data_IF_527960670311
#
_entry.id   IF_527960670311
#
_cell.length_a   1.000
_cell.length_b   1.000
_cell.length_c   1.000
_cell.angle_alpha   90.00
_cell.angle_beta   90.00
_cell.angle_gamma   90.00
#
_symmetry.space_group_name_H-M   'P 1'
#
loop_
_entity.id
_entity.type
_entity.pdbx_description
1 polymer ?
#
# COMPACT_ATOMS: atom_id res chain seq x y z
N UNK A 1 19.21 -4.35 4.99
CA UNK A 1 19.35 -2.99 5.94
C UNK A 1 20.37 -2.05 5.65
N UNK A 2 21.22 -2.92 5.58
CA UNK A 2 22.85 -2.04 4.98
C UNK A 2 21.80 -1.07 3.80
N UNK A 3 21.86 -1.77 2.73
CA UNK A 3 20.97 -1.27 1.83
C UNK A 3 19.58 -0.64 1.83
N UNK A 4 18.86 -0.39 3.03
CA UNK A 4 17.79 0.64 2.89
C UNK A 4 18.27 1.77 3.40
N UNK A 5 19.57 1.91 4.73
CA UNK A 5 20.25 2.95 4.87
C UNK A 5 21.00 4.16 3.71
N UNK A 6 21.51 3.00 2.91
CA UNK A 6 22.40 3.40 1.50
C UNK A 6 21.48 4.44 0.53
N UNK A 7 20.14 3.76 0.47
CA UNK A 7 19.13 4.12 -0.61
C UNK A 7 18.17 5.37 0.13
N UNK A 8 17.94 5.25 1.04
CA UNK A 8 17.88 6.53 2.04
C UNK A 8 18.48 7.33 2.46
N UNK A 9 19.86 7.01 2.44
CA UNK A 9 20.99 7.93 2.37
C UNK A 9 21.12 8.97 0.99
N UNK A 10 20.78 7.55 -0.07
CA UNK A 10 20.99 8.68 -1.62
C UNK A 10 19.74 9.14 -1.59
N UNK A 11 18.60 9.14 -1.49
CA UNK A 11 17.41 9.68 -1.39
C UNK A 11 17.32 11.14 -0.74
N UNK A 12 18.09 11.09 0.41
CA UNK A 12 18.50 12.49 1.23
C UNK A 12 19.13 13.41 0.52
N UNK A 13 20.07 12.77 -0.37
CA UNK A 13 21.02 13.67 -0.93
C UNK A 13 20.79 14.02 -2.32
N UNK A 14 19.59 13.25 -2.97
CA UNK A 14 19.18 13.94 -3.95
C UNK A 14 18.03 15.02 -3.77
N UNK A 15 17.38 14.39 -2.76
CA UNK A 15 16.30 15.51 -2.07
C UNK A 15 16.93 16.96 -2.14
N UNK A 16 18.24 16.76 -1.22
CA UNK A 16 18.95 18.18 -0.94
C UNK A 16 19.59 18.77 -2.41
N UNK A 17 20.29 18.05 -3.03
CA UNK A 17 20.20 18.44 -4.55
C UNK A 17 19.08 19.28 -5.11
N UNK A 18 17.69 18.73 -5.15
CA UNK A 18 17.11 18.78 -6.27
C UNK A 18 16.53 20.66 -5.14
N UNK A 19 16.21 20.31 -3.76
CA UNK A 19 15.80 21.53 -3.49
C UNK A 19 16.73 22.82 -3.20
N UNK A 20 18.18 22.39 -3.88
CA UNK A 20 19.05 23.99 -3.76
C UNK A 20 19.10 24.70 -5.29
N UNK A 21 18.71 23.66 -5.84
CA UNK A 21 18.40 23.68 -7.91
C UNK A 21 17.00 24.15 -7.74
N UNK A 22 16.14 24.21 -6.80
CA UNK A 22 14.77 25.55 -7.19
C UNK A 22 14.64 26.09 -6.38
N UNK A 23 15.84 27.15 -5.91
CA UNK A 23 15.83 28.37 -4.93
C UNK A 23 14.35 27.83 -3.44
N UNK A 24 13.81 26.71 -3.20
CA UNK A 24 13.42 26.52 -1.73
C UNK A 24 12.27 26.29 -2.39
N UNK A 25 11.41 26.50 -3.42
CA UNK A 25 10.21 26.42 -3.50
C UNK A 25 8.66 25.48 -2.99
N UNK A 26 9.43 24.31 -2.28
CA UNK A 26 9.21 23.72 -1.68
C UNK A 26 8.40 24.24 0.08
N UNK A 27 7.22 24.05 -0.09
CA UNK A 27 6.52 24.85 1.60
C UNK A 27 7.72 24.36 2.97
N UNK A 28 7.75 23.28 2.81
CA UNK A 28 8.74 22.48 3.64
C UNK A 28 10.05 21.49 3.24
N UNK A 29 11.26 21.91 3.78
CA UNK A 29 12.54 21.64 3.11
C UNK A 29 12.17 20.35 3.83
N UNK A 30 12.08 19.79 4.78
CA UNK A 30 11.93 18.93 5.62
C UNK A 30 11.21 17.61 5.26
N UNK A 31 9.91 17.83 4.88
CA UNK A 31 8.85 17.25 4.27
C UNK A 31 9.57 16.68 3.27
N UNK A 32 9.86 17.88 2.25
CA UNK A 32 10.41 17.24 1.34
C UNK A 32 11.25 16.49 1.35
N UNK A 33 12.59 16.26 1.56
CA UNK A 33 13.34 15.58 2.10
C UNK A 33 13.14 14.00 2.35
N UNK A 34 11.92 13.87 3.87
CA UNK A 34 11.65 12.52 4.04
C UNK A 34 10.82 12.42 3.01
N UNK A 35 9.91 12.90 2.01
CA UNK A 35 9.28 12.19 1.54
C UNK A 35 9.94 11.22 0.39
N UNK A 36 10.84 12.62 -0.72
CA UNK A 36 12.46 11.59 -1.36
C UNK A 36 12.80 10.58 -1.12
N UNK A 37 13.33 10.61 0.22
CA UNK A 37 13.94 9.54 0.85
C UNK A 37 13.12 8.42 1.09
N UNK A 38 12.24 8.54 1.30
CA UNK A 38 10.96 7.41 1.44
C UNK A 38 11.13 6.67 0.36
N UNK A 39 10.67 7.38 -0.89
CA UNK A 39 10.18 7.10 -2.48
C UNK A 39 11.69 6.24 -2.96
N UNK A 40 13.19 6.27 -2.05
CA UNK A 40 14.24 5.24 -2.33
C UNK A 40 14.10 4.06 -1.69
N UNK A 41 13.56 3.98 -0.44
CA UNK A 41 13.72 2.85 0.21
C UNK A 41 12.38 1.95 -0.07
N UNK A 42 11.98 1.84 -0.73
CA UNK A 42 10.67 0.68 -1.37
C UNK A 42 11.49 -0.14 -1.83
N UNK A 43 11.73 -1.36 -1.48
CA UNK A 43 11.96 -2.66 -2.04
C UNK A 43 10.58 -3.40 -2.69
N UNK A 44 10.89 -3.82 -3.76
CA UNK A 44 9.66 -5.38 -4.29
C UNK A 44 9.36 -6.22 -3.68
N UNK A 45 8.96 -5.93 -2.32
CA UNK A 45 8.50 -7.02 -1.83
C UNK A 45 8.08 -8.59 -2.54
N UNK A 46 6.87 -8.83 -3.36
CA UNK A 46 6.25 -9.88 -4.15
C UNK A 46 7.64 -10.70 -5.10
N UNK A 47 8.24 -9.41 -5.84
CA UNK A 47 9.31 -10.52 -6.71
C UNK A 47 10.31 -10.86 -5.61
N UNK A 48 11.22 -10.60 -4.56
CA UNK A 48 11.51 -11.19 -3.63
C UNK A 48 11.31 -12.46 -3.39
N UNK A 49 9.79 -12.42 -3.01
CA UNK A 49 9.12 -13.37 -2.39
C UNK A 49 9.38 -14.38 -3.27
N UNK A 50 8.91 -14.56 -4.42
CA UNK A 50 8.98 -15.20 -5.56
C UNK A 50 10.29 -15.65 -6.04
N UNK A 51 11.27 -14.90 -6.05
CA UNK A 51 12.45 -15.42 -6.12
C UNK A 51 13.15 -16.22 -4.81
N UNK A 52 13.17 -15.81 -3.85
CA UNK A 52 13.35 -16.98 -2.69
C UNK A 52 12.04 -18.37 -2.75
N UNK A 53 11.11 -18.11 -3.17
CA UNK A 53 10.08 -19.43 -3.88
C UNK A 53 11.05 -20.22 -4.89
N UNK A 54 11.51 -19.34 -5.96
CA UNK A 54 12.05 -20.26 -7.28
C UNK A 54 13.33 -21.00 -6.89
N UNK A 55 13.58 -20.19 -6.06
CA UNK A 55 15.20 -20.62 -5.60
C UNK A 55 15.16 -21.81 -4.40
N UNK A 56 13.84 -22.30 -3.88
CA UNK A 56 13.33 -23.08 -2.86
C UNK A 56 13.81 -22.47 -1.31
N UNK A 57 14.50 -21.52 -1.54
CA UNK A 57 15.06 -20.77 -0.05
C UNK A 57 14.27 -20.15 0.75
N UNK A 58 13.04 -19.95 0.98
CA UNK A 58 11.43 -19.62 0.96
C UNK A 58 11.57 -19.92 2.73
N UNK A 59 11.85 -21.40 3.01
CA UNK A 59 11.76 -21.49 4.41
C UNK A 59 12.84 -21.96 4.87
N UNK A 60 14.68 -21.77 4.22
CA UNK A 60 15.25 -21.43 5.05
C UNK A 60 15.74 -20.42 5.51
N UNK A 61 16.64 -20.64 6.79
CA UNK A 61 16.58 -19.28 7.78
C UNK A 61 17.17 -18.21 6.89
N UNK A 62 17.74 -18.08 6.00
CA UNK A 62 18.49 -17.08 5.16
C UNK A 62 17.10 -16.19 4.11
N UNK A 63 15.99 -16.93 3.30
CA UNK A 63 14.96 -16.84 3.05
C UNK A 63 14.08 -16.24 4.40
N UNK A 64 13.85 -16.95 5.40
CA UNK A 64 12.88 -16.36 6.74
C UNK A 64 13.97 -15.05 7.49
N UNK A 65 14.68 -14.98 7.20
CA UNK A 65 15.45 -13.27 7.61
C UNK A 65 15.08 -12.26 6.78
N UNK A 66 15.40 -12.56 5.25
CA UNK A 66 15.14 -12.22 4.13
C UNK A 66 13.46 -11.44 4.37
N UNK A 67 13.10 -12.14 4.58
CA UNK A 67 11.43 -11.34 4.17
C UNK A 67 10.93 -10.76 5.38
N UNK A 68 11.43 -11.34 6.82
CA UNK A 68 11.32 -10.51 7.85
C UNK A 68 12.00 -8.65 7.71
N UNK A 69 13.07 -8.92 7.07
CA UNK A 69 13.86 -7.64 7.37
C UNK A 69 13.25 -7.06 5.92
N UNK A 70 12.78 -7.46 4.97
CA UNK A 70 11.83 -6.72 4.23
C UNK A 70 10.38 -6.18 4.70
N UNK A 71 10.01 -6.89 5.38
CA UNK A 71 8.56 -6.41 5.98
C UNK A 71 9.03 -5.54 7.08
N UNK A 72 10.10 -5.71 7.80
CA UNK A 72 10.54 -4.57 8.89
C UNK A 72 10.93 -3.14 7.66
N UNK A 73 11.32 -3.06 6.68
CA UNK A 73 11.13 -2.20 5.58
C UNK A 73 10.05 -1.30 5.45
N UNK A 74 9.17 -2.23 5.18
CA UNK A 74 8.13 -1.18 4.83
C UNK A 74 7.59 -0.41 5.73
N UNK A 75 7.73 -1.30 7.15
CA UNK A 75 6.79 -0.61 8.43
C UNK A 75 7.48 0.76 8.54
N UNK A 76 9.29 0.66 8.11
CA UNK A 76 10.35 2.04 8.69
C UNK A 76 9.61 3.24 7.37
N UNK A 77 9.10 2.53 6.49
CA UNK A 77 9.50 3.89 5.54
C UNK A 77 7.73 4.30 5.64
N UNK A 78 6.55 3.73 5.99
CA UNK A 78 5.32 3.86 6.42
C UNK A 78 5.22 5.33 7.55
N UNK A 79 6.35 4.57 8.37
CA UNK A 79 6.52 5.72 9.62
C UNK A 79 6.96 6.70 9.43
N UNK A 80 7.92 7.10 8.25
CA UNK A 80 8.76 8.29 7.82
C UNK A 80 7.87 8.95 7.13
N UNK A 81 6.95 8.18 6.17
CA UNK A 81 6.00 9.08 5.32
C UNK A 81 5.19 9.38 6.17
N UNK A 82 4.34 9.05 6.98
CA UNK A 82 3.49 9.64 8.41
C UNK A 82 4.19 10.61 9.10
N UNK A 83 5.29 10.80 9.20
CA UNK A 83 6.31 11.73 9.67
C UNK A 83 6.47 12.93 8.88
N UNK A 84 6.61 12.91 7.60
CA UNK A 84 6.46 13.70 6.65
C UNK A 84 5.38 14.66 6.14
N UNK A 85 4.22 13.34 6.26
CA UNK A 85 3.09 13.86 6.05
C UNK A 85 2.64 15.04 7.16
N UNK A 86 3.04 14.91 8.68
CA UNK A 86 2.41 15.46 9.77
C UNK A 86 3.23 16.92 9.88
N UNK A 87 4.40 16.61 8.68
CA UNK A 87 5.60 18.17 8.82
C UNK A 87 4.75 18.86 7.60
N UNK A 88 4.09 18.11 6.88
CA UNK A 88 3.91 19.10 5.64
C UNK A 88 2.63 19.87 5.65
N UNK A 89 1.43 19.14 6.70
CA UNK A 89 0.30 19.20 6.86
C UNK A 89 -0.33 20.75 8.15
N UNK A 90 0.74 20.90 8.26
CA UNK A 90 0.91 22.22 9.52
C UNK A 90 -0.36 22.17 10.28
N UNK A 91 -1.47 20.90 10.37
CA UNK A 91 -2.64 21.07 10.73
C UNK A 91 -2.90 20.88 12.36
N UNK A 92 -3.92 21.48 13.02
CA UNK A 92 -4.32 21.93 14.28
C UNK A 92 -4.91 20.40 14.57
N UNK A 93 -4.49 19.88 16.17
CA UNK A 93 -4.86 18.91 16.13
C UNK A 93 -6.56 17.99 16.18
N UNK A 94 -7.22 19.40 16.51
CA UNK A 94 -8.82 18.92 15.86
C UNK A 94 -8.74 18.35 14.36
N UNK A 95 -8.30 19.01 13.65
CA UNK A 95 -7.90 18.46 12.31
C UNK A 95 -8.04 16.87 12.16
N UNK A 96 -6.60 16.17 12.80
CA UNK A 96 -5.98 14.78 12.85
C UNK A 96 -7.27 14.36 13.52
N UNK A 97 -7.94 14.74 14.24
CA UNK A 97 -8.91 14.09 15.42
C UNK A 97 -9.70 13.52 14.46
N UNK A 98 -10.51 14.32 13.70
CA UNK A 98 -11.29 14.52 12.30
C UNK A 98 -11.13 13.06 11.50
N UNK A 99 -10.01 13.48 10.77
CA UNK A 99 -9.22 12.82 10.02
C UNK A 99 -9.59 11.10 10.59
N UNK A 100 -8.99 10.75 11.82
CA UNK A 100 -8.78 9.76 12.65
C UNK A 100 -10.56 8.95 12.92
N UNK A 101 -11.12 10.19 13.08
CA UNK A 101 -11.93 9.37 13.15
C UNK A 101 -13.18 8.96 12.02
N UNK A 102 -13.14 9.50 11.07
CA UNK A 102 -13.48 9.19 9.43
C UNK A 102 -12.68 8.10 8.67
N UNK A 103 -11.78 8.17 9.20
CA UNK A 103 -10.77 6.55 9.06
C UNK A 103 -11.17 5.31 9.53
N UNK A 104 -11.57 5.87 10.86
CA UNK A 104 -12.55 4.42 11.32
C UNK A 104 -13.68 3.98 10.86
N UNK A 105 -14.84 5.48 10.72
CA UNK A 105 -15.82 4.60 10.58
C UNK A 105 -15.63 3.93 8.60
N UNK A 106 -14.40 4.48 7.63
CA UNK A 106 -14.29 4.50 6.44
C UNK A 106 -14.02 2.56 6.12
N UNK A 107 -12.85 2.44 7.11
CA UNK A 107 -12.75 0.86 7.83
C UNK A 107 -14.32 0.24 7.93
N UNK A 108 -14.65 0.38 8.72
CA UNK A 108 -15.84 -0.13 8.83
C UNK A 108 -17.19 -0.84 8.58
N UNK A 109 -17.35 0.35 7.48
CA UNK A 109 -18.00 0.35 6.21
C UNK A 109 -17.31 -0.77 5.66
N UNK A 110 -15.70 -0.73 5.11
CA UNK A 110 -15.45 -1.73 3.69
C UNK A 110 -15.81 -3.07 4.94
N UNK A 111 -15.35 -3.43 6.15
CA UNK A 111 -15.40 -4.75 7.07
C UNK A 111 -16.83 -4.97 6.64
N UNK A 112 -17.85 -4.44 6.88
CA UNK A 112 -19.26 -4.43 7.89
C UNK A 112 -20.61 -4.61 6.28
N UNK A 113 -19.97 -3.71 5.24
CA UNK A 113 -20.80 -3.84 4.25
C UNK A 113 -20.07 -4.10 2.80
N UNK A 114 -18.95 -3.58 2.60
CA UNK A 114 -18.55 -4.10 1.35
C UNK A 114 -17.87 -5.51 0.96
N UNK A 115 -17.28 -5.62 2.27
CA UNK A 115 -16.76 -7.71 2.12
C UNK A 115 -18.02 -8.21 2.44
N UNK A 116 -19.19 -8.25 2.85
CA UNK A 116 -19.85 -9.68 3.12
C UNK A 116 -20.74 -9.04 1.15
N UNK A 117 -20.81 -7.88 0.74
CA UNK A 117 -21.80 -7.82 -0.80
C UNK A 117 -20.15 -8.77 -1.55
N UNK A 118 -19.36 -8.68 -1.41
CA UNK A 118 -18.26 -9.22 -1.92
C UNK A 118 -18.48 -10.56 -2.09
N UNK A 119 -18.66 -11.16 -0.49
CA UNK A 119 -18.85 -12.53 -0.66
C UNK A 119 -19.92 -13.31 -1.35
N UNK A 120 -21.07 -12.12 -0.94
CA UNK A 120 -22.50 -12.82 -1.54
C UNK A 120 -22.47 -12.80 -2.89
N UNK A 121 -21.80 -11.84 -3.93
CA UNK A 121 -21.39 -11.61 -5.29
C UNK A 121 -20.77 -13.35 -5.24
N UNK A 122 -19.85 -13.41 -5.07
CA UNK A 122 -18.80 -14.55 -5.44
C UNK A 122 -19.57 -15.78 -4.98
N UNK A 123 -20.18 -16.42 -4.10
CA UNK A 123 -21.11 -16.76 -3.62
C UNK A 123 -22.37 -17.50 -4.83
N UNK A 124 -22.69 -16.58 -5.25
CA UNK A 124 -23.58 -16.65 -6.12
C UNK A 124 -23.39 -16.91 -7.79
N UNK A 125 -22.10 -16.60 -7.71
CA UNK A 125 -21.66 -16.63 -9.18
C UNK A 125 -20.75 -18.06 -9.47
N UNK A 126 -20.14 -18.26 -8.42
CA UNK A 126 -19.94 -20.02 -8.22
C UNK A 126 -20.73 -21.06 -8.11
N UNK A 127 -21.69 -20.68 -7.75
CA UNK A 127 -23.43 -21.99 -8.03
C UNK A 127 -23.74 -21.68 -9.83
N UNK A 128 -23.24 -21.04 -10.18
CA UNK A 128 -23.88 -20.84 -11.62
C UNK A 128 -22.62 -21.27 -12.77
N UNK A 129 -21.49 -21.62 -12.21
CA UNK A 129 -20.87 -21.98 -13.29
C UNK A 129 -20.31 -20.91 -14.85
N UNK A 130 -20.64 -19.94 -14.61
CA UNK A 130 -20.51 -18.84 -15.59
C UNK A 130 -19.18 -18.64 -15.64
N UNK A 131 -18.87 -18.19 -16.79
CA UNK A 131 -16.79 -17.15 -17.07
C UNK A 131 -16.94 -16.16 -16.88
N UNK A 132 -17.71 -15.41 -15.85
CA UNK A 132 -17.84 -14.25 -15.05
C UNK A 132 -16.67 -13.90 -14.70
N UNK A 133 -15.22 -14.59 -14.96
CA UNK A 133 -14.13 -13.84 -14.10
C UNK A 133 -13.85 -12.55 -14.73
N UNK A 134 -14.20 -11.62 -15.89
CA UNK A 134 -14.04 -10.02 -16.12
C UNK A 134 -14.70 -9.23 -15.49
N UNK A 135 -16.39 -9.61 -15.01
CA UNK A 135 -17.20 -8.32 -13.84
C UNK A 135 -16.43 -8.69 -12.54
N UNK A 136 -16.08 -9.49 -12.34
CA UNK A 136 -15.57 -9.77 -10.84
C UNK A 136 -14.25 -8.81 -10.47
N UNK A 137 -13.58 -9.10 -11.84
CA UNK A 137 -12.33 -8.29 -12.01
C UNK A 137 -12.59 -7.29 -12.27
N UNK A 138 -13.67 -6.33 -12.90
CA UNK A 138 -13.66 -4.96 -13.08
C UNK A 138 -14.14 -4.78 -11.91
N UNK A 139 -15.33 -5.38 -10.91
CA UNK A 139 -15.72 -4.73 -9.57
C UNK A 139 -14.62 -4.62 -8.86
N UNK A 140 -13.64 -5.19 -8.46
CA UNK A 140 -12.58 -5.21 -7.74
C UNK A 140 -11.86 -3.51 -7.95
N UNK A 141 -11.20 -3.90 -9.37
CA UNK A 141 -10.83 -2.30 -9.91
C UNK A 141 -11.47 -1.12 -9.69
N UNK A 142 -13.14 -1.60 -9.63
CA UNK A 142 -13.55 -0.41 -9.53
C UNK A 142 -13.76 0.48 -7.82
N UNK A 143 -13.58 -0.67 -7.09
CA UNK A 143 -13.93 -0.78 -6.17
C UNK A 143 -12.54 -0.03 -5.31
N UNK A 144 -11.51 -0.31 -5.76
CA UNK A 144 -9.63 0.04 -5.31
C UNK A 144 -9.75 1.18 -5.83
N UNK A 145 -10.41 1.90 -6.75
CA UNK A 145 -10.15 2.99 -7.55
C UNK A 145 -11.30 4.17 -6.64
N UNK A 146 -12.64 3.64 -6.28
CA UNK A 146 -13.32 4.43 -5.13
C UNK A 146 -12.51 4.46 -3.96
N UNK A 147 -11.95 3.59 -3.32
CA UNK A 147 -11.47 3.35 -2.12
C UNK A 147 -10.51 4.53 -2.08
N UNK A 148 -9.57 4.52 -2.74
CA UNK A 148 -8.07 5.42 -3.32
C UNK A 148 -8.79 6.61 -2.85
N UNK A 149 -9.41 6.80 -4.08
CA UNK A 149 -9.78 8.30 -4.47
C UNK A 149 -10.74 9.40 -2.44
N UNK A 150 -11.72 8.05 -2.38
CA UNK A 150 -11.90 8.88 -0.62
C UNK A 150 -11.09 8.75 0.31
N UNK A 151 -10.15 8.30 0.45
CA UNK A 151 -9.07 8.60 1.19
C UNK A 151 -8.19 9.24 1.26
N UNK A 152 -7.89 9.91 -0.30
CA UNK A 152 -7.46 10.57 -1.03
C UNK A 152 -8.16 11.93 -0.54
N UNK A 153 -9.31 12.01 -0.65
CA UNK A 153 -10.27 13.26 -0.09
C UNK A 153 -10.37 13.26 1.25
N UNK A 154 -9.95 12.66 2.07
CA UNK A 154 -10.06 12.55 3.23
C UNK A 154 -8.64 12.81 3.94
N UNK A 155 -7.91 13.68 2.94
CA UNK A 155 -6.52 13.69 3.61
C UNK A 155 -5.78 12.47 3.92
N UNK A 156 -5.70 11.69 3.44
CA UNK A 156 -5.12 10.37 3.71
C UNK A 156 -4.33 10.00 2.41
N UNK A 157 -3.30 9.08 2.48
CA UNK A 157 -2.72 8.78 1.23
C UNK A 157 -3.94 7.39 0.64
N UNK A 158 -3.71 7.89 -0.71
CA UNK A 158 -4.97 7.04 -1.51
C UNK A 158 -4.49 4.94 -1.19
N UNK A 159 -2.79 5.14 -1.45
CA UNK A 159 -2.69 3.63 -1.16
C UNK A 159 -3.83 2.97 -0.05
N UNK A 160 -3.72 3.64 1.19
CA UNK A 160 -3.99 3.14 2.04
C UNK A 160 -5.73 2.39 1.82
N UNK A 161 -6.23 3.37 0.80
CA UNK A 161 -7.83 2.73 0.54
C UNK A 161 -7.84 1.76 -0.15
N UNK A 162 -6.94 1.78 -1.15
CA UNK A 162 -6.43 0.67 -2.40
C UNK A 162 -6.26 -0.56 -1.23
N UNK A 163 -5.38 -0.56 -0.76
CA UNK A 163 -5.23 -1.83 0.26
C UNK A 163 -6.15 -2.20 1.82
N UNK A 164 -7.21 -1.45 1.57
CA UNK A 164 -8.25 -2.07 2.75
C UNK A 164 -9.46 -2.65 1.55
N UNK A 165 -9.20 -1.59 0.79
CA UNK A 165 -10.16 -2.53 -0.47
C UNK A 165 -9.65 -4.35 -0.91
N UNK A 166 -8.57 -4.30 -1.04
CA UNK A 166 -7.63 -5.25 -1.38
C UNK A 166 -7.85 -6.10 -0.10
N UNK A 167 -8.14 -6.41 0.88
CA UNK A 167 -8.24 -6.89 1.98
C UNK A 167 -10.12 -7.54 2.14
N UNK A 168 -10.59 -6.59 1.46
CA UNK A 168 -12.13 -7.24 1.57
C UNK A 168 -12.52 -8.42 0.12
N UNK A 169 -11.55 -8.42 -0.73
CA UNK A 169 -11.70 -9.09 -2.09
C UNK A 169 -11.87 -10.60 -1.17
N UNK A 170 -12.48 -11.51 -1.58
CA UNK A 170 -12.29 -13.12 -1.17
C UNK A 170 -11.13 -13.54 -1.69
N UNK A 171 -10.44 -14.52 -0.94
CA UNK A 171 -9.56 -15.31 -1.32
C UNK A 171 -9.49 -16.47 -1.74
N UNK A 172 -10.68 -17.02 -1.87
CA UNK A 172 -10.90 -18.43 -2.57
C UNK A 172 -10.36 -18.79 -3.68
N UNK A 173 -9.52 -19.85 -4.11
CA UNK A 173 -9.55 -20.66 -4.42
C UNK A 173 -9.57 -20.16 -6.57
N UNK A 174 -10.06 -19.44 -6.82
CA UNK A 174 -10.99 -19.94 -8.76
C UNK A 174 -10.05 -18.43 -8.57
N UNK A 175 -10.11 -17.12 -8.83
CA UNK A 175 -9.30 -15.98 -8.86
C UNK A 175 -8.12 -16.04 -8.75
N UNK A 176 -6.86 -16.90 -7.80
CA UNK A 176 -5.57 -17.08 -8.20
C UNK A 176 -5.63 -18.10 -9.04
N UNK A 177 -6.52 -18.67 -9.57
CA UNK A 177 -5.74 -19.99 -10.13
C UNK A 177 -6.24 -19.63 -11.90
N UNK A 178 -6.81 -18.50 -11.71
CA UNK A 178 -7.11 -17.75 -12.89
C UNK A 178 -5.83 -17.49 -13.27
N UNK A 179 -5.16 -16.20 -12.59
CA UNK A 179 -4.06 -15.76 -12.96
C UNK A 179 -3.18 -16.19 -13.13
N UNK A 180 -2.64 -18.33 -12.55
CA UNK A 180 -1.99 -18.46 -12.48
C UNK A 180 -1.89 -19.10 -14.20
N UNK A 181 -2.88 -20.12 -13.99
CA UNK A 181 -3.14 -21.05 -15.11
C UNK A 181 -3.43 -20.13 -16.59
N UNK A 182 -3.34 -18.74 -16.67
CA UNK A 182 -2.98 -18.39 -17.72
C UNK A 182 -2.03 -18.01 -18.75
N UNK A 183 -0.87 -18.47 -17.86
CA UNK A 183 0.35 -18.83 -18.65
C UNK A 183 1.24 -19.72 -18.34
#
# INVERSE_FOLDING_TARGET
>A
MIVLFFQVGIGCAVALWFYELNDGIVASKTAFILFIASGFGFSAFPVLATLLNSMNLLNEPIGIQTIFLAAVEDIVVWVVLAVASAFSSGGSALQGLYTLLLTLAFIAIMIFIIRPIFNRIHGFYLQRHDDCNVYIVVGCFLLLLIASFTTEVMGIHAFFGAFIAGLCIPRKGELVEFFINTY
#
